data_IF_544863285552
#
_entry.id   IF_544863285552
#
_cell.length_a   1.000
_cell.length_b   1.000
_cell.length_c   1.000
_cell.angle_alpha   90.00
_cell.angle_beta   90.00
_cell.angle_gamma   90.00
#
_symmetry.space_group_name_H-M   'P 1'
#
loop_
_entity.id
_entity.type
_entity.pdbx_description
1 polymer ?
#
# COMPACT_ATOMS: atom_id res chain seq x y z
N UNK A 1 -14.52 14.07 19.98
CA UNK A 1 -14.13 15.11 18.71
C UNK A 1 -13.24 16.29 19.14
N UNK A 2 -12.57 17.16 18.60
CA UNK A 2 -11.63 17.90 18.99
C UNK A 2 -13.02 18.95 18.45
N UNK A 3 -12.60 19.94 18.86
CA UNK A 3 -13.15 21.04 18.88
C UNK A 3 -12.27 22.71 19.04
N UNK A 4 -12.39 23.43 18.63
CA UNK A 4 -11.97 24.94 18.29
C UNK A 4 -12.61 26.26 18.71
N UNK A 5 -11.63 27.49 19.43
CA UNK A 5 -12.39 28.63 19.41
C UNK A 5 -11.88 29.50 18.66
N UNK A 6 -13.18 29.43 17.79
CA UNK A 6 -13.00 30.61 16.84
C UNK A 6 -11.65 32.17 16.61
N UNK A 7 -12.25 32.71 17.68
CA UNK A 7 -11.52 33.33 17.63
C UNK A 7 -9.79 33.18 18.20
N UNK A 8 -9.77 32.31 18.45
CA UNK A 8 -8.19 31.67 19.00
C UNK A 8 -7.44 31.02 17.51
N UNK A 9 -8.40 30.38 17.10
CA UNK A 9 -7.79 29.53 15.66
C UNK A 9 -7.38 28.63 15.67
N UNK A 10 -6.87 27.84 14.87
CA UNK A 10 -5.69 26.32 15.18
C UNK A 10 -4.58 26.25 15.85
N UNK A 11 -4.60 26.85 16.71
CA UNK A 11 -3.33 26.60 17.66
C UNK A 11 -3.58 25.87 19.49
N UNK A 12 -2.43 25.65 19.88
CA UNK A 12 -2.68 24.60 21.25
C UNK A 12 -3.74 25.68 22.15
N UNK A 13 -3.44 26.80 21.84
CA UNK A 13 -4.24 27.66 22.89
C UNK A 13 -5.69 27.28 22.45
N UNK A 14 -5.96 26.87 21.27
CA UNK A 14 -7.87 27.39 20.95
C UNK A 14 -8.10 26.28 19.92
N UNK A 15 -7.21 25.02 20.77
CA UNK A 15 -8.09 23.58 20.44
C UNK A 15 -8.12 22.51 21.39
N UNK A 16 -8.73 22.21 21.47
CA UNK A 16 -9.22 21.17 22.43
C UNK A 16 -9.67 19.66 22.47
N UNK A 17 -9.24 18.93 23.32
CA UNK A 17 -9.54 17.24 23.05
C UNK A 17 -9.95 17.08 24.23
N UNK A 18 -11.24 16.38 24.18
CA UNK A 18 -11.70 16.00 25.37
C UNK A 18 -11.26 14.28 25.76
N UNK A 19 -10.12 14.05 27.15
CA UNK A 19 -9.76 12.80 28.02
C UNK A 19 -10.56 12.76 29.16
N UNK A 20 -11.20 11.83 29.12
CA UNK A 20 -11.93 11.54 30.17
C UNK A 20 -12.87 12.58 30.59
N UNK A 21 -13.03 12.96 31.60
CA UNK A 21 -13.78 14.19 32.27
C UNK A 21 -13.25 15.61 31.96
N UNK A 22 -12.07 15.75 31.93
CA UNK A 22 -11.63 17.22 31.21
C UNK A 22 -11.52 17.56 29.81
N UNK A 23 -11.58 18.99 29.50
CA UNK A 23 -10.92 19.32 27.63
C UNK A 23 -9.20 19.74 28.15
N UNK A 24 -8.56 19.52 27.21
CA UNK A 24 -7.48 19.64 26.93
C UNK A 24 -6.79 20.22 25.92
N UNK A 25 -5.78 21.33 25.93
CA UNK A 25 -5.29 21.73 24.69
C UNK A 25 -4.62 20.54 24.03
N UNK A 26 -5.07 20.28 22.21
CA UNK A 26 -4.11 19.63 21.60
C UNK A 26 -2.74 20.50 21.45
N UNK A 27 -1.88 19.63 20.97
CA UNK A 27 -0.76 19.27 20.81
C UNK A 27 -0.16 20.19 19.15
N UNK A 28 0.36 20.47 18.99
CA UNK A 28 1.00 21.28 17.59
C UNK A 28 0.79 20.11 16.45
N UNK A 29 1.22 18.96 16.93
CA UNK A 29 1.19 17.60 16.32
C UNK A 29 -0.21 16.62 15.86
N UNK A 30 -0.98 17.27 17.06
CA UNK A 30 -2.29 16.49 16.99
C UNK A 30 -3.35 17.38 16.47
N UNK A 31 -3.00 19.04 15.96
CA UNK A 31 -3.72 19.83 15.52
C UNK A 31 -3.41 19.33 14.40
N UNK A 32 -1.92 19.33 14.02
CA UNK A 32 -1.85 18.51 12.20
C UNK A 32 -2.74 17.33 12.03
N UNK A 33 -2.23 16.55 12.60
CA UNK A 33 -2.86 15.48 12.35
C UNK A 33 -4.67 15.74 12.17
N UNK A 34 -5.37 16.21 13.14
CA UNK A 34 -6.75 16.88 13.50
C UNK A 34 -6.75 17.70 11.84
N UNK A 35 -6.15 18.00 11.50
CA UNK A 35 -6.19 18.69 9.79
C UNK A 35 -6.27 18.10 9.01
N UNK A 36 -5.13 16.91 8.82
CA UNK A 36 -4.83 15.99 7.93
C UNK A 36 -6.07 15.23 8.08
N UNK A 37 -6.78 14.52 8.97
CA UNK A 37 -8.03 13.88 9.12
C UNK A 37 -9.32 14.43 9.01
N UNK A 38 -9.25 15.83 9.13
CA UNK A 38 -10.54 16.87 8.93
C UNK A 38 -10.67 17.25 7.48
N UNK A 39 -9.29 17.52 7.34
CA UNK A 39 -9.30 17.97 5.92
C UNK A 39 -9.71 16.17 5.22
N UNK A 40 -11.22 16.28 4.21
CA UNK A 40 -11.77 15.35 3.43
C UNK A 40 -10.78 15.02 2.29
N UNK A 41 -10.03 15.58 2.06
CA UNK A 41 -8.50 15.15 1.26
C UNK A 41 -7.48 13.95 2.20
N UNK A 42 -8.03 12.40 1.72
CA UNK A 42 -6.96 11.38 1.45
C UNK A 42 -5.58 12.02 0.47
N UNK A 43 -4.77 11.42 1.11
CA UNK A 43 -3.54 11.54 -0.10
C UNK A 43 -3.93 11.10 -1.56
N UNK A 44 -4.74 9.88 -1.67
CA UNK A 44 -4.76 9.25 -2.72
C UNK A 44 -6.16 10.02 -3.16
N UNK A 45 -6.62 10.72 -2.60
CA UNK A 45 -7.93 11.50 -3.28
C UNK A 45 -7.68 13.18 -3.68
N UNK A 46 -6.17 13.69 -3.33
CA UNK A 46 -5.36 14.69 -3.60
C UNK A 46 -5.17 14.74 -4.99
N UNK A 47 -4.89 16.10 -5.84
CA UNK A 47 -4.46 16.09 -6.93
C UNK A 47 -3.19 15.65 -7.48
N UNK A 48 -2.58 14.98 -8.14
CA UNK A 48 -1.59 14.34 -8.23
C UNK A 48 -0.67 15.50 -9.09
N UNK A 49 0.86 15.80 -8.35
CA UNK A 49 1.63 16.34 -9.26
C UNK A 49 2.09 16.37 -10.84
N UNK A 50 1.83 14.68 -10.99
CA UNK A 50 2.40 14.17 -12.35
C UNK A 50 1.01 14.14 -13.01
N UNK A 51 0.66 14.76 -14.41
CA UNK A 51 -0.73 14.95 -15.16
C UNK A 51 -0.31 14.36 -16.08
N UNK A 52 1.01 13.93 -16.38
CA UNK A 52 1.65 12.97 -17.84
C UNK A 52 1.35 11.10 -17.29
N UNK A 53 0.06 10.67 -17.44
CA UNK A 53 0.33 9.75 -16.75
C UNK A 53 -0.62 8.46 -17.87
N UNK A 54 0.01 7.07 -17.79
CA UNK A 54 -0.20 5.75 -18.32
C UNK A 54 -0.77 5.22 -18.04
N UNK A 55 -1.53 4.00 -18.55
CA UNK A 55 -2.47 3.12 -17.65
C UNK A 55 -2.14 1.65 -18.27
N UNK A 56 -1.27 1.24 -19.05
CA UNK A 56 -1.03 -0.05 -19.88
C UNK A 56 -1.52 -1.18 -19.54
N UNK A 57 -0.59 -1.11 -17.99
CA UNK A 57 -0.91 -2.95 -17.02
C UNK A 57 -2.60 -2.51 -16.60
N UNK A 58 -2.86 -1.15 -16.21
CA UNK A 58 -4.03 -1.04 -15.93
C UNK A 58 -5.33 -1.33 -16.52
N UNK A 59 -5.16 -0.91 -17.71
CA UNK A 59 -6.05 -0.84 -18.98
C UNK A 59 -5.80 -2.76 -19.37
N UNK A 60 -4.51 -3.35 -19.61
CA UNK A 60 -4.98 -4.61 -19.60
C UNK A 60 -5.74 -5.94 -18.82
N UNK A 61 -5.12 -5.10 -17.08
CA UNK A 61 -6.00 -6.07 -16.00
C UNK A 61 -7.77 -5.83 -16.24
N UNK A 62 -8.01 -4.57 -16.56
CA UNK A 62 -9.36 -4.61 -17.20
C UNK A 62 -9.61 -5.35 -18.10
N UNK A 63 -9.46 -5.48 -19.60
CA UNK A 63 -9.79 -6.18 -20.39
C UNK A 63 -9.62 -7.32 -20.37
N UNK A 64 -8.71 -8.08 -19.60
CA UNK A 64 -8.83 -9.53 -19.35
C UNK A 64 -10.33 -9.84 -18.08
N UNK A 65 -10.48 -8.99 -17.84
CA UNK A 65 -11.79 -9.43 -16.95
C UNK A 65 -13.01 -8.53 -17.27
N UNK A 66 -13.09 -8.31 -18.83
CA UNK A 66 -14.15 -7.74 -19.59
C UNK A 66 -14.94 -6.93 -19.34
N UNK A 67 -13.94 -5.73 -18.43
CA UNK A 67 -14.28 -4.11 -17.91
C UNK A 67 -13.99 -3.41 -18.59
N UNK A 68 -15.27 -2.78 -19.01
CA UNK A 68 -14.34 -1.36 -20.37
C UNK A 68 -14.05 -0.38 -19.54
N UNK A 69 -12.64 0.00 -19.60
CA UNK A 69 -11.99 0.95 -19.28
C UNK A 69 -12.07 2.72 -20.09
N UNK A 70 -11.98 3.63 -19.95
CA UNK A 70 -12.36 5.10 -19.93
C UNK A 70 -12.25 5.83 -19.15
N UNK A 71 -12.72 7.36 -19.85
CA UNK A 71 -12.81 8.43 -18.93
C UNK A 71 -13.80 8.68 -17.38
N UNK A 72 -15.01 8.33 -18.72
CA UNK A 72 -16.05 7.69 -17.05
C UNK A 72 -15.63 6.89 -16.02
N UNK A 73 -14.83 5.74 -16.43
CA UNK A 73 -14.83 4.69 -15.09
C UNK A 73 -14.02 5.53 -14.49
N UNK A 74 -12.67 6.27 -15.11
CA UNK A 74 -11.47 6.76 -14.26
C UNK A 74 -12.39 8.07 -13.11
N UNK A 75 -13.33 8.83 -13.62
CA UNK A 75 -13.64 9.43 -12.37
C UNK A 75 -14.78 8.86 -12.08
N UNK A 76 -15.72 7.68 -11.82
CA UNK A 76 -16.41 6.74 -11.07
C UNK A 76 -15.18 6.44 -10.05
N UNK A 77 -14.03 5.32 -10.48
CA UNK A 77 -12.79 5.18 -9.43
C UNK A 77 -12.22 6.01 -9.15
N UNK A 78 -12.56 7.50 -9.36
CA UNK A 78 -11.71 8.78 -8.71
C UNK A 78 -10.00 9.07 -8.63
N UNK A 79 -9.87 8.33 -10.11
CA UNK A 79 -8.70 8.23 -10.87
C UNK A 79 -8.66 9.73 -11.12
N UNK A 80 -9.67 10.00 -11.96
CA UNK A 80 -9.68 11.94 -12.14
C UNK A 80 -10.99 12.74 -11.32
N UNK A 81 -10.47 13.58 -10.60
CA UNK A 81 -11.24 14.86 -9.77
C UNK A 81 -12.19 15.46 -10.63
N UNK A 82 -12.61 16.04 -9.85
CA UNK A 82 -14.00 16.82 -10.19
C UNK A 82 -13.72 17.83 -11.22
N UNK A 83 -12.34 18.27 -11.32
CA UNK A 83 -11.68 19.59 -11.88
C UNK A 83 -10.87 18.69 -13.35
N UNK A 84 -11.24 17.61 -14.00
CA UNK A 84 -10.38 17.03 -14.70
C UNK A 84 -9.22 16.25 -14.64
N UNK A 85 -8.51 16.82 -13.60
CA UNK A 85 -7.23 16.26 -13.34
C UNK A 85 -6.85 14.89 -12.53
N UNK A 86 -6.17 14.08 -12.98
CA UNK A 86 -5.42 13.19 -12.11
C UNK A 86 -5.35 13.13 -10.63
N UNK A 87 -5.45 12.54 -9.63
CA UNK A 87 -5.66 11.91 -8.45
C UNK A 87 -4.13 11.42 -8.17
N UNK A 88 -3.58 11.76 -6.70
CA UNK A 88 -2.88 10.65 -6.67
C UNK A 88 -3.06 9.26 -6.38
N UNK A 89 -4.49 8.70 -6.54
CA UNK A 89 -5.04 7.25 -7.05
C UNK A 89 -4.36 6.78 -8.39
N UNK A 90 -4.61 7.98 -9.16
CA UNK A 90 -4.20 7.50 -10.22
C UNK A 90 -2.63 7.69 -10.75
N UNK A 91 -2.33 7.86 -9.98
CA UNK A 91 -0.51 7.70 -9.92
C UNK A 91 0.04 6.63 -9.25
N UNK A 92 -1.01 6.27 -8.64
CA UNK A 92 -0.59 4.81 -7.48
C UNK A 92 -0.69 3.92 -8.82
N UNK A 93 -1.62 3.72 -9.63
CA UNK A 93 -2.33 2.78 -10.02
C UNK A 93 -1.41 2.76 -11.92
N UNK A 94 -1.01 4.14 -12.20
CA UNK A 94 -0.29 4.59 -13.05
C UNK A 94 0.97 3.68 -13.33
N UNK A 95 2.18 3.51 -14.93
CA UNK A 95 2.89 2.89 -15.18
C UNK A 95 4.48 4.30 -14.56
N UNK A 96 3.57 4.88 -14.03
CA UNK A 96 4.97 6.20 -13.99
C UNK A 96 4.84 6.28 -12.09
N UNK A 97 4.26 4.97 -11.35
CA UNK A 97 3.92 4.70 -10.11
C UNK A 97 5.81 5.50 -9.48
N UNK A 98 5.61 6.00 -8.56
CA UNK A 98 6.94 6.37 -7.84
C UNK A 98 7.22 5.63 -6.57
N UNK A 99 6.20 4.92 -6.09
CA UNK A 99 6.28 4.02 -4.93
C UNK A 99 6.93 2.65 -5.72
N UNK A 100 7.79 2.06 -4.73
CA UNK A 100 8.41 0.32 -5.19
C UNK A 100 8.34 -0.57 -3.68
N UNK A 101 7.99 -1.74 -4.42
CA UNK A 101 8.51 -3.07 -3.45
C UNK A 101 9.83 -3.40 -3.63
N UNK A 102 10.41 -3.17 -2.36
CA UNK A 102 12.19 -3.91 -2.58
C UNK A 102 11.48 -5.64 -1.57
N UNK A 103 12.04 -6.53 -2.60
CA UNK A 103 11.96 -8.30 -1.39
C UNK A 103 13.76 -8.27 -2.24
N UNK A 104 13.76 -9.15 -0.47
CA UNK A 104 15.41 -9.31 -0.70
C UNK A 104 15.10 -10.84 0.37
N UNK A 105 15.72 -11.76 -0.32
CA UNK A 105 16.14 -13.07 0.05
C UNK A 105 16.83 -13.60 1.07
N UNK A 106 17.36 -13.70 1.98
CA UNK A 106 18.41 -14.10 2.90
C UNK A 106 18.20 -15.57 2.55
N UNK A 107 19.59 -16.17 3.28
CA UNK A 107 19.91 -17.81 3.80
C UNK A 107 19.89 -18.06 5.02
N UNK A 108 19.29 -18.80 5.81
CA UNK A 108 18.97 -18.80 7.17
C UNK A 108 18.02 -17.73 7.94
N UNK A 109 17.78 -17.72 9.13
CA UNK A 109 17.13 -16.75 9.80
C UNK A 109 17.17 -15.59 10.25
N UNK A 110 18.28 -15.03 9.66
CA UNK A 110 19.51 -13.72 10.08
C UNK A 110 19.79 -12.80 8.60
N UNK A 111 20.01 -11.10 8.57
CA UNK A 111 20.15 -10.76 7.76
C UNK A 111 21.56 -10.89 6.97
N UNK A 112 21.93 -12.12 7.44
CA UNK A 112 23.95 -12.18 7.52
C UNK A 112 23.80 -12.35 6.15
N UNK A 113 23.22 -13.20 5.34
CA UNK A 113 23.91 -13.69 4.15
C UNK A 113 22.32 -13.15 3.07
N UNK A 114 22.71 -12.73 1.96
CA UNK A 114 21.96 -12.51 0.96
C UNK A 114 21.83 -13.36 0.14
N UNK A 115 21.02 -13.69 -0.64
CA UNK A 115 20.73 -14.67 -1.72
C UNK A 115 20.55 -13.88 -2.82
N UNK A 116 19.52 -12.65 -2.76
CA UNK A 116 19.14 -12.88 -3.31
C UNK A 116 18.23 -10.93 -3.45
N UNK A 117 17.93 -10.03 -4.10
CA UNK A 117 17.60 -8.63 -4.11
C UNK A 117 17.16 -7.92 -5.11
N UNK A 118 15.50 -7.60 -5.28
CA UNK A 118 15.03 -7.13 -6.55
C UNK A 118 13.85 -6.34 -5.80
N UNK A 119 13.90 -4.87 -7.27
CA UNK A 119 12.97 -3.76 -6.36
C UNK A 119 11.54 -3.73 -8.00
N UNK A 120 10.84 -3.58 -7.28
CA UNK A 120 9.68 -3.59 -7.95
C UNK A 120 8.77 -2.57 -8.03
N UNK A 121 9.01 -2.00 -9.30
CA UNK A 121 8.14 -0.64 -9.86
C UNK A 121 7.46 -0.51 -10.75
N UNK A 122 6.40 0.78 -11.16
CA UNK A 122 5.23 0.77 -11.80
C UNK A 122 4.20 0.35 -10.95
N UNK A 123 3.20 0.49 -11.60
CA UNK A 123 2.02 -0.16 -10.96
C UNK A 123 1.71 -0.42 -9.81
N UNK A 124 1.44 -0.24 -8.54
CA UNK A 124 1.00 -0.93 -7.50
C UNK A 124 0.47 -2.44 -7.81
N UNK A 125 -0.71 -2.35 -8.54
CA UNK A 125 -0.84 -3.90 -9.31
C UNK A 125 -0.31 -4.65 -10.22
N UNK A 126 1.02 -4.12 -10.50
CA UNK A 126 2.03 -4.93 -11.26
C UNK A 126 2.87 -5.12 -10.32
N UNK A 127 3.30 -4.49 -9.45
CA UNK A 127 4.21 -4.83 -8.27
C UNK A 127 3.31 -5.88 -7.42
N UNK A 128 1.96 -6.14 -6.97
CA UNK A 128 1.62 -6.62 -6.38
C UNK A 128 1.80 -7.86 -6.55
N UNK A 129 0.89 -8.17 -8.49
CA UNK A 129 1.66 -9.86 -8.95
C UNK A 129 3.03 -10.15 -9.14
N UNK A 130 3.80 -8.92 -9.73
CA UNK A 130 5.28 -9.37 -9.81
C UNK A 130 5.96 -9.95 -8.54
N UNK A 131 5.97 -9.30 -7.08
CA UNK A 131 5.82 -9.66 -5.99
C UNK A 131 5.59 -11.22 -5.82
N UNK A 132 3.98 -11.55 -5.86
CA UNK A 132 3.84 -12.69 -5.70
C UNK A 132 4.26 -13.45 -6.07
N UNK A 133 4.50 -13.65 -7.08
CA UNK A 133 4.83 -14.50 -8.40
C UNK A 133 6.59 -14.61 -7.79
N UNK A 134 7.27 -14.03 -7.77
CA UNK A 134 8.72 -13.92 -7.03
C UNK A 134 8.73 -14.26 -5.57
N UNK A 135 7.93 -14.42 -4.86
CA UNK A 135 7.45 -15.31 -3.34
C UNK A 135 7.28 -16.21 -3.65
N UNK A 136 6.37 -16.74 -4.75
CA UNK A 136 5.54 -17.99 -4.91
C UNK A 136 6.90 -19.10 -5.58
N UNK A 137 7.58 -18.53 -6.54
CA UNK A 137 8.82 -19.18 -6.81
C UNK A 137 10.20 -19.76 -5.84
N UNK A 138 10.11 -18.45 -5.00
CA UNK A 138 10.81 -18.94 -3.75
C UNK A 138 10.42 -20.05 -2.57
N UNK A 139 9.38 -20.16 -2.49
CA UNK A 139 8.39 -20.82 -1.90
C UNK A 139 8.51 -21.91 -1.83
N UNK A 140 9.22 -22.75 -1.15
CA UNK A 140 9.84 -24.05 -1.01
C UNK A 140 8.67 -25.43 -0.57
N UNK A 141 8.54 -26.49 -1.20
CA UNK A 141 7.68 -27.33 -1.57
C UNK A 141 8.13 -28.46 -0.98
N UNK A 142 7.67 -28.90 0.09
CA UNK A 142 8.39 -30.42 0.69
C UNK A 142 6.69 -31.01 0.43
N UNK A 143 7.58 -32.76 -0.29
CA UNK A 143 6.96 -33.42 -0.48
C UNK A 143 6.99 -34.67 0.90
N UNK A 144 5.77 -34.83 1.60
CA UNK A 144 5.73 -36.45 2.47
C UNK A 144 4.82 -37.24 1.90
N UNK A 145 4.92 -38.66 2.05
CA UNK A 145 4.07 -39.23 1.64
C UNK A 145 3.43 -40.11 2.70
N UNK A 146 2.02 -40.21 2.60
CA UNK A 146 0.88 -41.37 3.39
C UNK A 146 0.56 -43.07 2.90
N UNK A 147 1.52 -43.41 2.91
CA UNK A 147 1.06 -44.55 1.92
C UNK A 147 1.80 -44.39 0.68
N UNK A 148 1.12 -44.52 -0.85
CA UNK A 148 1.32 -44.62 -1.55
C UNK A 148 1.22 -43.36 -2.47
N UNK A 149 -0.09 -42.35 -1.66
CA UNK A 149 0.02 -41.14 -1.78
C UNK A 149 0.76 -39.59 -1.32
N UNK A 150 1.12 -39.01 -2.13
CA UNK A 150 2.32 -37.86 -2.10
C UNK A 150 1.78 -36.46 -1.54
N UNK A 151 2.18 -36.30 -0.65
CA UNK A 151 1.05 -34.57 -0.21
C UNK A 151 2.46 -33.61 -0.56
N UNK A 152 2.20 -32.49 -1.05
CA UNK A 152 2.77 -31.31 -1.34
C UNK A 152 2.54 -30.34 -0.55
N UNK A 153 3.39 -29.67 0.67
CA UNK A 153 3.07 -28.78 0.84
C UNK A 153 4.01 -27.79 0.89
N UNK A 154 3.66 -26.36 0.68
CA UNK A 154 4.40 -25.51 0.62
C UNK A 154 4.62 -24.80 1.73
N UNK A 155 5.71 -24.52 2.34
CA UNK A 155 6.27 -23.55 3.41
C UNK A 155 5.16 -22.80 3.69
N UNK A 156 5.01 -21.62 2.58
CA UNK A 156 4.18 -20.39 3.10
C UNK A 156 2.43 -20.65 2.35
N UNK A 157 1.44 -20.65 3.02
CA UNK A 157 -0.03 -20.99 2.79
C UNK A 157 0.53 -19.52 1.33
N UNK A 158 -0.29 -20.11 0.30
CA UNK A 158 -0.80 -18.83 -0.62
C UNK A 158 -1.41 -17.96 0.14
N UNK A 159 -2.98 -18.12 0.41
CA UNK A 159 -4.17 -17.58 1.04
C UNK A 159 -3.53 -16.31 2.20
N UNK A 160 -2.05 -17.10 2.53
CA UNK A 160 -1.59 -16.30 4.06
C UNK A 160 -0.74 -15.03 3.13
N UNK A 161 0.26 -15.56 2.09
CA UNK A 161 0.89 -14.61 1.14
C UNK A 161 0.26 -13.63 0.84
N UNK A 162 -0.95 -13.91 -0.23
CA UNK A 162 -1.78 -13.06 -0.66
C UNK A 162 -2.62 -12.01 -0.23
N UNK A 163 -2.84 -12.33 1.22
CA UNK A 163 -3.60 -11.53 2.07
C UNK A 163 -2.75 -10.27 2.61
N UNK A 164 -1.31 -10.95 3.29
CA UNK A 164 -0.72 -10.01 3.81
C UNK A 164 -0.59 -9.09 2.57
N UNK A 165 -0.01 -9.11 1.42
CA UNK A 165 0.42 -8.37 0.35
C UNK A 165 -0.85 -7.75 0.01
N UNK A 166 -1.61 -7.82 -0.29
CA UNK A 166 -3.39 -6.95 -0.16
C UNK A 166 -3.56 -5.83 0.77
N UNK A 167 -2.69 -6.19 2.29
CA UNK A 167 -2.79 -5.75 3.39
C UNK A 167 -1.69 -4.77 2.99
N UNK A 168 -0.22 -5.16 2.98
CA UNK A 168 0.24 -4.09 2.90
C UNK A 168 0.32 -2.92 1.93
N UNK A 169 -0.52 -3.24 0.76
CA UNK A 169 -0.58 -2.24 -0.24
C UNK A 169 -1.93 -1.08 0.18
N UNK A 170 -2.89 -1.75 0.72
CA UNK A 170 -4.52 -1.37 0.80
C UNK A 170 -4.31 -0.72 2.13
N UNK A 171 -3.45 -0.85 3.14
CA UNK A 171 -3.35 0.14 4.58
C UNK A 171 -1.83 0.65 4.78
N UNK A 172 -1.46 0.94 3.43
CA UNK A 172 -0.40 1.80 3.66
C UNK A 172 -0.84 3.60 3.56
N UNK A 173 0.23 4.06 4.16
CA UNK A 173 0.05 5.54 4.08
C UNK A 173 0.41 6.17 2.99
N UNK A 174 0.26 6.57 2.30
CA UNK A 174 0.87 6.65 0.88
C UNK A 174 1.83 8.26 0.91
N UNK A 175 1.24 8.94 2.32
CA UNK A 175 1.84 10.38 2.18
C UNK A 175 3.43 10.14 2.50
N UNK A 176 3.61 9.18 3.29
CA UNK A 176 5.09 9.33 3.38
C UNK A 176 5.79 8.36 1.97
N UNK A 177 6.77 8.70 1.49
CA UNK A 177 8.03 8.62 0.59
C UNK A 177 8.67 7.29 1.62
N UNK A 178 8.52 5.89 0.88
CA UNK A 178 9.05 5.22 1.14
C UNK A 178 8.88 3.56 0.25
N UNK A 179 9.47 2.16 0.57
CA UNK A 179 9.26 1.62 -0.07
C UNK A 179 8.34 0.50 0.66
N UNK A 180 7.33 -0.35 0.00
CA UNK A 180 7.45 -1.59 0.98
C UNK A 180 8.63 -2.63 0.97
N UNK A 181 8.53 -3.25 2.60
CA UNK A 181 10.18 -4.31 2.38
C UNK A 181 9.48 -5.70 2.64
N UNK A 182 9.78 -6.45 1.80
CA UNK A 182 9.74 -7.80 2.20
C UNK A 182 11.09 -8.66 2.29
N UNK A 183 10.77 -8.90 3.32
CA UNK A 183 12.27 -10.17 3.83
C UNK A 183 11.74 -11.63 3.91
N UNK A 184 12.19 -12.45 3.26
CA UNK A 184 11.85 -13.88 3.00
C UNK A 184 13.23 -14.44 3.54
N UNK A 185 12.80 -15.50 4.80
CA UNK A 185 13.73 -15.82 5.36
C UNK A 185 13.14 -17.45 5.18
N UNK A 186 14.54 -18.25 5.79
CA UNK A 186 14.23 -19.77 5.52
C UNK A 186 13.10 -20.50 6.42
N UNK A 187 12.82 -19.90 7.59
CA UNK A 187 11.66 -19.84 8.25
C UNK A 187 10.43 -18.85 8.38
N UNK A 188 10.58 -17.54 7.35
CA UNK A 188 9.21 -16.41 7.61
C UNK A 188 9.68 -15.65 6.68
N UNK A 189 8.65 -15.30 6.69
CA UNK A 189 8.51 -14.10 5.51
C UNK A 189 8.38 -12.92 6.79
N UNK A 190 8.85 -11.56 6.32
CA UNK A 190 8.34 -10.07 6.73
C UNK A 190 8.02 -9.15 5.90
N UNK A 191 7.01 -8.92 6.27
CA UNK A 191 6.36 -7.86 4.82
C UNK A 191 6.14 -6.40 6.40
N UNK A 192 6.98 -4.98 5.79
CA UNK A 192 7.14 -3.96 6.54
C UNK A 192 6.71 -3.16 5.31
N UNK A 193 5.20 -2.41 5.99
CA UNK A 193 4.30 -1.44 4.77
C UNK A 193 4.64 -0.12 6.35
N UNK A 194 4.66 1.14 5.41
CA UNK A 194 4.78 2.12 6.72
C UNK A 194 3.09 3.00 6.60
#
# INVERSE_FOLDING_TARGET
RPYYIREKGLKPSGVYVRKGSSSQPMTDEGIREMIIQSGRCSYETSRSMNQDLTFEYFENEMHKRKIAFGRSQMQTLKLIGDDHLYTNLALLLSDQCEVTTKVALFQGTDKAVFRDRKEFSGSILKQLEDVYQFIDLNNKTQASFSGLIRIDKKDYPEEAIRESLLNSIVHRDYSFSGSNLINIYDDRIEIVSL
#
